data_IF_348482722137
#
_entry.id   IF_348482722137
#
_cell.length_a   1.000
_cell.length_b   1.000
_cell.length_c   1.000
_cell.angle_alpha   90.00
_cell.angle_beta   90.00
_cell.angle_gamma   90.00
#
_symmetry.space_group_name_H-M   'P 1'
#
loop_
_entity.id
_entity.type
_entity.pdbx_description
1 polymer ?
#
# COMPACT_ATOMS: atom_id res chain seq x y z
N UNK A 1 16.20 36.25 -41.72
CA UNK A 1 16.89 36.89 -41.09
C UNK A 1 18.36 36.22 -41.22
N UNK A 2 19.41 36.85 -41.68
CA UNK A 2 20.27 36.65 -41.96
C UNK A 2 21.37 35.95 -40.57
N UNK A 3 21.45 36.34 -39.40
CA UNK A 3 22.10 36.15 -38.56
C UNK A 3 21.21 35.29 -37.79
N UNK A 4 21.46 33.71 -37.43
CA UNK A 4 21.18 32.84 -36.98
C UNK A 4 22.44 32.52 -35.74
N UNK A 5 21.87 31.72 -34.52
CA UNK A 5 22.77 31.40 -33.77
C UNK A 5 21.76 30.19 -32.91
N UNK A 6 22.14 29.39 -31.96
CA UNK A 6 21.59 28.39 -31.07
C UNK A 6 22.75 28.35 -29.70
N UNK A 7 21.79 28.24 -28.62
CA UNK A 7 22.97 27.72 -27.55
C UNK A 7 22.93 26.16 -27.74
N UNK A 8 24.15 25.73 -27.10
CA UNK A 8 24.68 24.35 -26.98
C UNK A 8 23.31 23.62 -25.71
N UNK A 9 23.11 24.12 -24.82
CA UNK A 9 21.82 23.88 -24.03
C UNK A 9 20.87 24.35 -23.57
N UNK A 10 19.63 24.10 -23.80
CA UNK A 10 18.38 24.85 -22.78
C UNK A 10 17.68 24.74 -22.01
N UNK A 11 17.74 23.30 -21.41
CA UNK A 11 17.14 22.63 -20.37
C UNK A 11 18.14 21.91 -20.06
N UNK A 12 17.58 21.84 -18.53
CA UNK A 12 19.05 20.65 -17.89
C UNK A 12 19.32 21.50 -17.13
N UNK A 13 19.63 22.75 -16.99
CA UNK A 13 20.63 24.06 -16.69
C UNK A 13 20.57 24.02 -14.96
N UNK A 14 21.79 23.94 -13.93
CA UNK A 14 22.51 24.04 -12.88
C UNK A 14 22.84 25.35 -12.60
N UNK A 15 22.99 26.03 -12.00
CA UNK A 15 23.95 27.19 -11.42
C UNK A 15 25.61 26.75 -11.61
N UNK A 16 26.13 27.68 -12.17
CA UNK A 16 27.54 27.12 -12.60
C UNK A 16 27.82 26.43 -13.76
N UNK A 17 26.56 25.81 -14.76
CA UNK A 17 26.70 25.48 -16.05
C UNK A 17 27.13 26.52 -17.26
N UNK A 18 27.93 26.48 -17.82
CA UNK A 18 28.62 27.23 -19.04
C UNK A 18 27.52 26.93 -19.65
N UNK A 19 27.03 27.88 -20.40
CA UNK A 19 26.34 27.90 -21.93
C UNK A 19 26.61 28.08 -23.28
N UNK A 20 26.84 28.12 -24.07
CA UNK A 20 27.65 28.54 -25.30
C UNK A 20 26.75 29.16 -26.62
N UNK A 21 26.65 29.99 -26.85
CA UNK A 21 26.06 30.48 -27.99
C UNK A 21 26.99 30.24 -29.26
N UNK A 22 26.50 29.57 -29.96
CA UNK A 22 27.02 29.18 -31.78
C UNK A 22 26.35 30.08 -32.55
N UNK A 23 27.15 30.85 -33.73
CA UNK A 23 26.45 30.90 -34.87
C UNK A 23 26.61 30.21 -35.86
N UNK A 24 25.32 29.85 -36.51
CA UNK A 24 25.23 29.03 -37.67
C UNK A 24 24.42 29.58 -38.80
N UNK A 25 25.70 30.90 -38.94
CA UNK A 25 25.96 31.36 -40.34
C UNK A 25 26.35 30.94 -41.53
N UNK A 26 25.90 30.69 -42.56
CA UNK A 26 26.09 30.33 -43.96
C UNK A 26 27.30 31.50 -44.52
N UNK A 27 28.31 30.82 -44.45
CA UNK A 27 30.16 31.51 -44.18
C UNK A 27 29.84 31.86 -45.90
N UNK A 28 28.92 31.57 -47.07
CA UNK A 28 29.59 32.29 -48.53
C UNK A 28 28.31 33.66 -48.55
N UNK A 29 27.30 33.56 -47.38
CA UNK A 29 26.23 34.56 -47.44
C UNK A 29 27.01 36.01 -46.38
N UNK A 30 28.10 35.25 -45.56
CA UNK A 30 28.47 36.21 -44.76
C UNK A 30 29.56 36.77 -45.63
N UNK A 31 30.00 36.35 -46.69
CA UNK A 31 31.43 36.52 -47.13
C UNK A 31 30.73 37.59 -48.22
N UNK A 32 29.69 37.60 -49.17
CA UNK A 32 29.00 37.85 -49.68
C UNK A 32 28.69 39.68 -49.36
N UNK A 33 27.86 39.71 -47.82
CA UNK A 33 27.56 41.09 -47.10
C UNK A 33 28.50 41.35 -46.90
N UNK A 34 29.86 40.77 -46.29
CA UNK A 34 31.16 41.75 -46.33
C UNK A 34 31.52 42.33 -47.11
N UNK A 35 31.39 41.61 -48.67
CA UNK A 35 31.85 42.35 -49.71
C UNK A 35 31.06 43.46 -50.39
N UNK A 36 29.74 43.52 -50.15
CA UNK A 36 28.85 44.05 -50.64
C UNK A 36 28.86 45.49 -49.63
N UNK A 37 29.07 45.13 -48.48
CA UNK A 37 28.40 46.38 -47.14
C UNK A 37 29.75 47.21 -46.98
N UNK A 38 31.23 46.24 -47.25
CA UNK A 38 32.27 46.49 -46.80
C UNK A 38 32.44 46.08 -45.31
N UNK A 39 32.28 45.59 -44.42
CA UNK A 39 32.08 45.61 -43.30
C UNK A 39 32.80 44.43 -43.07
N UNK A 40 33.03 43.84 -41.83
CA UNK A 40 33.40 42.55 -41.22
C UNK A 40 32.94 42.28 -40.08
N UNK A 41 32.43 40.88 -40.31
CA UNK A 41 31.86 40.33 -38.84
C UNK A 41 32.72 39.63 -37.98
N UNK A 42 32.72 39.58 -36.84
CA UNK A 42 33.57 38.79 -36.03
C UNK A 42 32.34 38.02 -34.88
N UNK A 43 32.16 36.47 -35.48
CA UNK A 43 30.62 35.45 -35.03
C UNK A 43 31.38 34.98 -33.96
N UNK A 44 31.89 35.12 -33.24
CA UNK A 44 33.10 34.69 -31.71
C UNK A 44 31.69 33.94 -31.07
N UNK A 45 31.90 32.89 -30.72
CA UNK A 45 30.96 32.08 -29.80
C UNK A 45 31.39 33.05 -28.93
N UNK A 46 30.07 33.13 -27.48
CA UNK A 46 29.85 34.01 -26.72
C UNK A 46 29.31 32.78 -25.61
N UNK A 47 30.25 32.94 -24.29
CA UNK A 47 29.90 31.93 -23.22
C UNK A 47 29.80 32.63 -21.93
N UNK A 48 28.27 32.06 -21.19
CA UNK A 48 27.90 32.67 -20.22
C UNK A 48 27.62 31.57 -18.58
N UNK A 49 27.88 31.47 -18.32
CA UNK A 49 27.65 31.33 -16.59
C UNK A 49 26.18 30.94 -16.71
N UNK A 50 25.32 30.23 -15.78
CA UNK A 50 24.26 30.03 -15.59
C UNK A 50 24.30 30.59 -13.80
N UNK A 51 23.56 31.52 -13.86
CA UNK A 51 23.27 32.23 -12.28
C UNK A 51 21.98 32.65 -12.23
N UNK A 52 21.68 32.55 -10.57
CA UNK A 52 20.55 32.89 -10.17
C UNK A 52 19.28 31.79 -10.41
N UNK A 53 19.13 31.15 -10.74
CA UNK A 53 18.41 29.80 -10.74
C UNK A 53 18.25 29.45 -9.06
N UNK A 54 16.77 29.07 -8.81
CA UNK A 54 16.20 28.97 -7.58
C UNK A 54 16.81 27.54 -7.48
N UNK A 55 17.38 27.17 -5.98
CA UNK A 55 17.42 25.84 -5.89
C UNK A 55 16.46 24.90 -5.34
N UNK A 56 16.26 23.67 -5.85
CA UNK A 56 15.17 22.89 -5.29
C UNK A 56 15.77 22.68 -4.13
N UNK A 57 14.39 22.86 -3.22
CA UNK A 57 14.25 22.42 -1.50
C UNK A 57 13.82 20.98 -1.51
N UNK A 58 14.68 20.27 -0.92
CA UNK A 58 14.26 18.81 -0.27
C UNK A 58 12.99 18.84 0.44
N UNK A 59 11.73 17.94 0.57
CA UNK A 59 10.83 18.07 2.07
C UNK A 59 11.12 16.18 1.83
N UNK A 60 10.50 16.47 3.73
CA UNK A 60 10.27 14.74 3.88
C UNK A 60 8.66 14.50 3.65
N UNK A 61 8.30 13.56 2.30
CA UNK A 61 6.87 13.67 2.14
C UNK A 61 6.40 13.04 3.20
N UNK A 62 7.35 12.02 4.50
CA UNK A 62 6.43 11.42 4.91
C UNK A 62 6.67 12.24 6.77
N UNK A 63 6.97 13.21 6.89
CA UNK A 63 6.91 13.83 8.13
C UNK A 63 5.63 13.87 8.77
N UNK A 64 3.93 14.12 7.75
CA UNK A 64 2.97 14.18 8.60
C UNK A 64 2.28 12.49 8.42
N UNK A 65 2.78 12.02 7.33
CA UNK A 65 2.64 10.39 7.64
C UNK A 65 2.65 9.12 8.31
N UNK A 66 1.38 8.73 9.13
CA UNK A 66 1.41 7.88 10.17
C UNK A 66 0.72 6.70 8.97
N UNK A 67 1.45 5.57 9.82
CA UNK A 67 0.59 4.05 9.50
C UNK A 67 0.23 3.50 10.78
N UNK A 68 -1.26 3.06 10.77
CA UNK A 68 -1.57 2.53 11.84
C UNK A 68 -1.88 0.70 11.94
N UNK A 69 -1.84 0.49 12.52
CA UNK A 69 -1.89 -1.23 12.36
C UNK A 69 -2.73 -1.61 13.80
N UNK A 70 -4.06 -2.30 13.13
CA UNK A 70 -5.01 -3.04 13.81
C UNK A 70 -5.24 -4.27 13.62
N UNK A 71 -5.72 -4.97 14.77
CA UNK A 71 -6.10 -6.32 14.60
C UNK A 71 -5.60 -7.21 14.93
N UNK A 72 -5.68 -8.10 14.79
CA UNK A 72 -5.05 -9.70 15.58
C UNK A 72 -4.05 -10.28 14.44
N UNK A 73 -3.10 -10.23 14.99
CA UNK A 73 -1.82 -11.41 14.69
C UNK A 73 -2.22 -12.55 14.23
N UNK A 74 -2.04 -13.12 13.20
CA UNK A 74 -1.32 -12.79 11.99
C UNK A 74 -1.78 -12.33 11.29
N UNK A 75 -3.23 -12.19 11.01
CA UNK A 75 -4.16 -11.35 10.55
C UNK A 75 -4.34 -9.72 10.39
N UNK A 76 -3.26 -9.05 11.42
CA UNK A 76 -3.76 -7.43 11.48
C UNK A 76 -3.76 -6.31 9.97
N UNK A 77 -3.76 -5.62 9.98
CA UNK A 77 -4.08 -4.92 8.79
C UNK A 77 -3.32 -3.58 9.10
N UNK A 78 -2.97 -2.72 8.01
CA UNK A 78 -2.71 -1.49 7.84
C UNK A 78 -2.90 -0.22 7.27
N UNK A 79 -2.94 1.10 7.88
CA UNK A 79 -4.17 1.83 7.34
C UNK A 79 -2.91 3.23 7.01
N UNK A 80 -2.75 3.77 6.24
CA UNK A 80 -2.33 5.09 6.21
C UNK A 80 -3.01 6.35 6.18
N UNK A 81 -2.72 7.08 7.34
CA UNK A 81 -3.11 8.39 7.83
C UNK A 81 -2.16 9.33 7.29
N UNK A 82 -2.61 10.03 6.37
CA UNK A 82 -2.21 11.26 5.59
C UNK A 82 -2.72 12.65 6.69
N UNK A 83 -1.61 13.19 7.39
CA UNK A 83 -2.11 14.40 8.42
C UNK A 83 -1.42 16.13 7.45
N UNK A 84 -0.66 15.73 6.67
CA UNK A 84 -0.73 16.54 6.16
C UNK A 84 -1.49 17.55 5.61
N UNK A 85 -1.03 18.94 5.96
CA UNK A 85 -2.03 19.92 5.66
C UNK A 85 -1.73 20.42 3.71
N UNK A 86 -2.94 20.52 2.79
CA UNK A 86 -2.66 21.00 1.40
C UNK A 86 -1.92 22.60 1.77
N UNK A 87 -1.21 22.84 1.29
CA UNK A 87 -0.37 24.03 1.24
C UNK A 87 -0.75 24.40 -0.21
N UNK A 88 -0.38 25.60 -0.80
CA UNK A 88 0.22 25.81 -2.81
C UNK A 88 1.83 25.50 -2.60
N UNK A 89 2.78 25.33 -1.43
CA UNK A 89 3.80 25.12 -1.41
C UNK A 89 4.30 23.88 -1.67
N UNK A 90 3.65 22.84 -1.52
CA UNK A 90 3.85 21.09 -1.24
C UNK A 90 2.92 20.59 -2.19
N UNK A 91 3.33 19.79 -3.13
CA UNK A 91 2.90 18.77 -3.96
C UNK A 91 1.61 17.95 -3.19
N UNK A 92 0.72 17.66 -4.01
CA UNK A 92 0.00 17.09 -3.50
C UNK A 92 0.43 15.56 -3.99
N UNK A 93 0.58 14.74 -2.61
CA UNK A 93 0.94 13.48 -2.29
C UNK A 93 -0.03 12.29 -2.16
N UNK A 94 0.00 11.31 -3.08
CA UNK A 94 -0.95 9.84 -2.79
C UNK A 94 0.06 8.65 -2.19
N UNK A 95 -0.19 7.58 -1.67
CA UNK A 95 0.64 7.18 -0.96
C UNK A 95 0.40 5.65 -0.85
N UNK A 96 0.79 4.94 -1.30
CA UNK A 96 0.73 3.38 -1.25
C UNK A 96 1.27 2.48 -0.52
N UNK A 97 0.44 1.31 0.18
CA UNK A 97 1.19 0.35 0.99
C UNK A 97 1.52 -0.62 -0.15
N UNK A 98 2.23 -1.94 0.61
CA UNK A 98 3.08 -2.66 -0.39
C UNK A 98 2.37 -3.83 0.06
N UNK A 99 1.83 -3.89 1.85
CA UNK A 99 1.14 -4.85 2.05
C UNK A 99 -0.10 -4.27 2.84
N UNK A 100 -1.29 -4.47 3.23
CA UNK A 100 -2.04 -3.92 3.50
C UNK A 100 -2.74 -5.17 4.73
N UNK A 101 -2.76 -6.27 4.62
CA UNK A 101 -3.24 -7.48 5.32
C UNK A 101 -2.40 -8.88 5.66
N UNK A 102 -2.77 -9.76 6.37
CA UNK A 102 -2.23 -10.49 6.93
C UNK A 102 -1.13 -10.40 7.46
N UNK A 103 -0.97 -9.16 8.84
CA UNK A 103 0.22 -9.21 9.05
C UNK A 103 0.40 -9.44 10.59
N UNK A 104 1.84 -9.39 11.10
CA UNK A 104 2.31 -10.04 12.19
C UNK A 104 2.90 -9.30 12.98
N UNK A 105 3.18 -8.84 14.34
CA UNK A 105 3.95 -8.12 14.77
C UNK A 105 5.58 -8.04 14.69
N UNK A 106 6.51 -7.46 14.16
CA UNK A 106 7.88 -7.82 13.72
C UNK A 106 8.19 -7.84 12.35
N UNK A 107 6.43 -7.48 11.42
CA UNK A 107 6.31 -7.47 9.98
C UNK A 107 7.28 -5.81 9.20
N UNK A 108 7.28 -5.88 8.63
CA UNK A 108 7.65 -4.65 7.60
C UNK A 108 6.94 -4.24 6.90
N UNK A 109 6.37 -3.28 6.42
CA UNK A 109 5.51 -2.65 4.97
C UNK A 109 6.24 -1.33 5.18
N UNK A 110 6.21 -1.33 4.10
CA UNK A 110 6.59 -0.10 2.67
C UNK A 110 5.71 0.72 2.50
N UNK A 111 5.57 1.90 3.08
CA UNK A 111 4.91 2.93 1.86
C UNK A 111 5.91 3.74 0.60
N UNK A 112 4.84 3.57 -0.25
CA UNK A 112 5.43 4.61 -1.29
C UNK A 112 4.45 5.72 -2.03
N UNK A 113 5.36 6.91 -2.33
CA UNK A 113 4.70 7.98 -3.14
C UNK A 113 4.34 7.56 -3.85
N UNK A 114 3.07 7.49 -4.50
CA UNK A 114 2.16 6.90 -5.57
C UNK A 114 2.25 7.19 -6.58
N UNK A 115 1.79 8.76 -6.79
CA UNK A 115 1.82 10.00 -7.32
C UNK A 115 2.62 11.17 -7.10
N UNK A 116 3.23 11.99 -7.08
CA UNK A 116 3.63 13.60 -7.06
C UNK A 116 2.86 14.46 -7.79
N UNK A 117 1.76 15.07 -7.09
CA UNK A 117 0.89 16.35 -8.42
C UNK A 117 1.51 17.23 -7.89
N UNK A 118 2.45 17.69 -8.34
CA UNK A 118 3.33 19.46 -8.47
C UNK A 118 2.91 19.98 -9.70
N UNK A 119 2.50 21.21 -9.73
CA UNK A 119 2.98 22.40 -10.59
C UNK A 119 3.83 22.17 -10.66
N UNK A 120 4.76 22.53 -12.39
CA UNK A 120 5.61 22.63 -12.97
C UNK A 120 6.65 23.82 -11.90
N UNK A 121 6.20 24.62 -11.44
CA UNK A 121 6.45 25.96 -10.49
C UNK A 121 7.32 25.28 -9.49
N UNK A 122 7.05 24.21 -8.71
CA UNK A 122 7.26 24.02 -7.05
C UNK A 122 8.70 23.36 -7.36
N UNK A 123 9.31 24.46 -6.71
CA UNK A 123 10.75 24.18 -6.37
C UNK A 123 11.30 23.24 -5.50
N UNK A 124 10.54 22.35 -5.18
CA UNK A 124 10.51 21.05 -4.09
C UNK A 124 10.72 19.97 -4.45
N UNK A 125 11.53 18.79 -4.38
CA UNK A 125 11.48 17.61 -4.33
C UNK A 125 11.21 16.95 -3.05
N UNK A 126 11.22 15.50 -3.18
CA UNK A 126 10.85 14.68 -1.97
C UNK A 126 12.62 14.32 -1.72
N UNK A 127 12.67 14.70 -0.63
CA UNK A 127 13.79 13.66 -0.32
C UNK A 127 13.92 11.94 -0.03
N UNK A 128 13.05 11.39 -0.40
CA UNK A 128 12.93 9.72 -0.47
C UNK A 128 11.44 9.77 -1.03
N UNK A 129 10.90 9.00 -1.99
CA UNK A 129 9.94 8.29 -2.42
C UNK A 129 9.11 6.68 -1.77
N UNK A 130 10.26 6.22 -0.41
CA UNK A 130 9.48 5.08 0.35
C UNK A 130 10.01 5.17 1.29
N UNK A 131 9.53 5.08 2.72
CA UNK A 131 9.85 4.37 4.04
C UNK A 131 9.08 3.57 4.22
N UNK A 132 9.86 2.76 5.41
CA UNK A 132 9.75 1.37 5.90
C UNK A 132 9.02 1.61 7.54
N UNK A 133 8.05 0.89 7.64
CA UNK A 133 7.47 0.70 9.22
C UNK A 133 7.62 -0.37 9.47
N UNK A 134 7.62 -0.82 10.64
CA UNK A 134 7.77 -1.98 11.75
C UNK A 134 5.85 -2.04 12.07
N UNK A 135 5.45 -3.47 12.18
CA UNK A 135 4.11 -3.43 12.64
C UNK A 135 4.44 -3.77 13.89
N UNK A 136 3.71 -2.93 14.25
CA UNK A 136 3.47 -2.96 16.30
C UNK A 136 1.94 -3.38 16.98
N UNK A 137 2.32 -3.35 17.62
CA UNK A 137 1.00 -3.44 18.42
C UNK A 137 -0.19 -4.18 18.31
N UNK A 138 0.09 -5.34 17.24
CA UNK A 138 -1.52 -6.00 16.73
C UNK A 138 -1.11 -6.95 18.19
N UNK A 139 -3.01 -7.46 18.81
CA UNK A 139 -2.67 -8.07 19.79
C UNK A 139 -2.76 -9.80 19.04
N UNK A 140 -2.07 -10.39 19.74
CA UNK A 140 -2.23 -12.38 19.88
C UNK A 140 -3.34 -13.17 19.88
N UNK A 141 -3.61 -13.62 18.90
CA UNK A 141 -4.96 -14.43 19.30
C UNK A 141 -4.65 -15.57 20.26
N UNK A 142 -6.19 -15.69 20.86
CA UNK A 142 -6.12 -16.37 21.42
C UNK A 142 -6.73 -18.21 21.34
N UNK A 143 -5.61 -19.23 21.53
CA UNK A 143 -6.27 -20.32 21.16
C UNK A 143 -7.64 -20.63 21.74
N UNK A 144 -8.86 -21.31 21.03
CA UNK A 144 -9.67 -21.12 21.09
C UNK A 144 -10.55 -22.83 20.70
N UNK A 145 -11.20 -23.58 21.52
CA UNK A 145 -12.16 -24.73 21.33
C UNK A 145 -13.74 -23.97 21.18
N UNK A 146 -14.01 -24.41 20.04
CA UNK A 146 -15.69 -23.78 20.09
C UNK A 146 -16.63 -24.85 20.16
N UNK A 147 -15.87 -25.88 20.54
CA UNK A 147 -16.73 -27.47 21.38
C UNK A 147 -17.19 -27.23 22.74
N UNK A 148 -15.85 -26.32 23.34
CA UNK A 148 -16.39 -26.16 24.80
C UNK A 148 -17.47 -25.04 25.04
N UNK A 149 -17.83 -24.51 23.92
CA UNK A 149 -19.65 -23.00 23.79
C UNK A 149 -20.54 -23.90 23.26
N UNK A 150 -20.87 -25.16 23.21
CA UNK A 150 -22.03 -25.27 22.42
C UNK A 150 -22.73 -26.83 23.27
N UNK A 151 -23.44 -26.96 23.19
CA UNK A 151 -24.64 -28.26 23.81
C UNK A 151 -24.70 -29.15 22.97
N UNK A 152 -24.68 -30.14 22.91
CA UNK A 152 -24.86 -31.31 22.42
C UNK A 152 -25.88 -31.81 23.21
N UNK A 153 -26.66 -32.86 22.67
CA UNK A 153 -27.88 -33.36 23.82
C UNK A 153 -28.42 -34.29 22.73
N UNK A 154 -29.06 -35.62 23.09
CA UNK A 154 -29.59 -36.76 22.22
C UNK A 154 -31.15 -37.05 22.96
N UNK A 155 -31.86 -36.93 22.20
CA UNK A 155 -33.29 -37.18 22.55
C UNK A 155 -34.00 -38.33 21.79
N UNK A 156 -34.97 -38.81 22.02
CA UNK A 156 -35.42 -39.73 21.48
C UNK A 156 -35.67 -41.32 22.02
N UNK A 157 -36.15 -42.38 20.93
CA UNK A 157 -35.76 -43.90 21.75
C UNK A 157 -34.85 -44.42 20.89
N UNK A 158 -33.50 -45.43 21.03
CA UNK A 158 -33.16 -46.08 20.33
C UNK A 158 -33.62 -47.04 19.81
N UNK A 159 -34.34 -47.35 18.27
CA UNK A 159 -33.00 -46.81 17.22
C UNK A 159 -33.32 -45.49 16.46
N UNK A 160 -34.03 -44.79 16.96
CA UNK A 160 -34.77 -43.37 16.44
C UNK A 160 -34.55 -42.30 17.75
N UNK A 161 -33.11 -41.72 17.58
CA UNK A 161 -32.15 -40.76 18.69
C UNK A 161 -32.41 -39.54 17.75
N UNK A 162 -32.75 -38.67 18.26
CA UNK A 162 -32.15 -37.57 17.03
C UNK A 162 -30.92 -36.58 18.02
N UNK A 163 -30.09 -35.97 17.24
CA UNK A 163 -29.32 -35.14 18.29
C UNK A 163 -29.34 -33.86 18.22
N UNK A 164 -29.04 -32.80 19.32
CA UNK A 164 -29.93 -31.35 18.84
C UNK A 164 -28.39 -30.70 19.35
N UNK A 165 -28.03 -29.80 18.48
CA UNK A 165 -26.80 -28.81 18.85
C UNK A 165 -27.36 -27.59 19.57
N UNK A 166 -26.54 -26.68 20.26
CA UNK A 166 -27.15 -25.36 20.55
C UNK A 166 -25.78 -24.51 20.51
N UNK A 167 -26.00 -23.60 19.60
CA UNK A 167 -24.17 -22.85 19.38
C UNK A 167 -24.52 -21.62 20.61
N UNK A 168 -23.82 -21.73 21.63
CA UNK A 168 -23.59 -20.73 22.60
C UNK A 168 -22.00 -19.99 22.47
N UNK A 169 -21.22 -20.00 21.53
CA UNK A 169 -19.94 -19.35 20.99
C UNK A 169 -20.04 -17.75 20.68
N UNK A 170 -21.15 -17.06 20.29
CA UNK A 170 -21.20 -15.88 20.40
C UNK A 170 -20.80 -15.24 18.87
N UNK A 171 -19.82 -16.14 18.18
CA UNK A 171 -18.96 -15.83 16.79
C UNK A 171 -20.40 -15.90 16.14
N UNK A 172 -20.63 -14.85 14.83
CA UNK A 172 -21.37 -14.41 13.95
C UNK A 172 -21.35 -15.75 12.90
N UNK A 173 -22.30 -15.90 12.50
CA UNK A 173 -22.34 -17.02 11.06
C UNK A 173 -21.67 -18.21 11.35
N UNK A 174 -20.86 -18.84 12.77
CA UNK A 174 -19.89 -20.00 13.02
C UNK A 174 -21.80 -21.05 13.32
N UNK A 175 -21.45 -22.09 12.99
CA UNK A 175 -22.12 -22.84 12.91
C UNK A 175 -21.92 -24.28 13.25
N UNK A 176 -22.75 -25.18 13.43
CA UNK A 176 -22.17 -26.64 13.58
C UNK A 176 -22.98 -27.62 13.17
N UNK A 177 -22.31 -28.45 12.34
CA UNK A 177 -23.04 -29.75 11.59
C UNK A 177 -22.92 -30.83 11.74
N UNK A 178 -24.33 -31.79 11.80
CA UNK A 178 -23.68 -33.20 12.57
C UNK A 178 -23.67 -34.15 11.10
N UNK A 179 -22.79 -35.14 11.12
CA UNK A 179 -22.76 -35.70 9.93
C UNK A 179 -24.10 -36.74 9.92
N UNK A 180 -25.05 -36.89 11.01
CA UNK A 180 -25.58 -37.54 11.22
C UNK A 180 -26.91 -37.19 12.32
N UNK A 181 -28.30 -36.76 11.66
CA UNK A 181 -28.90 -36.37 13.06
C UNK A 181 -30.24 -36.92 13.26
N UNK A 182 -30.24 -37.82 12.88
CA UNK A 182 -31.50 -38.71 13.23
C UNK A 182 -31.36 -40.59 12.87
N UNK A 183 -32.25 -41.55 13.57
CA UNK A 183 -32.24 -42.97 13.54
C UNK A 183 -30.81 -43.15 14.13
N UNK A 184 -30.64 -42.62 15.39
CA UNK A 184 -29.13 -42.98 16.09
C UNK A 184 -29.38 -44.25 16.66
N UNK A 185 -28.59 -44.87 16.79
CA UNK A 185 -29.00 -45.84 17.89
C UNK A 185 -27.41 -45.74 19.19
N UNK A 186 -27.99 -46.34 20.24
CA UNK A 186 -26.94 -46.53 21.48
C UNK A 186 -25.93 -46.61 21.36
N UNK A 187 -25.15 -46.05 21.44
CA UNK A 187 -23.17 -46.59 20.91
C UNK A 187 -22.96 -45.83 20.13
N UNK A 188 -23.62 -45.61 18.79
CA UNK A 188 -23.43 -44.52 17.82
C UNK A 188 -22.61 -43.65 17.93
N UNK A 189 -21.66 -43.28 16.98
CA UNK A 189 -20.58 -41.93 17.12
C UNK A 189 -21.11 -40.91 16.28
N UNK A 190 -21.39 -39.90 16.35
CA UNK A 190 -21.91 -38.68 15.40
C UNK A 190 -20.38 -37.80 15.37
N UNK A 191 -20.22 -37.67 14.28
CA UNK A 191 -18.94 -36.04 14.25
C UNK A 191 -19.73 -34.92 13.96
N UNK A 192 -19.75 -34.14 14.58
CA UNK A 192 -20.13 -32.70 14.83
C UNK A 192 -18.77 -31.92 14.34
N UNK A 193 -18.81 -31.19 13.35
CA UNK A 193 -17.86 -30.34 12.49
C UNK A 193 -18.45 -28.72 12.40
N UNK A 194 -17.37 -27.81 12.97
CA UNK A 194 -17.71 -26.55 12.82
C UNK A 194 -17.78 -26.08 11.70
N UNK A 195 -18.60 -25.09 10.85
CA UNK A 195 -19.08 -24.39 9.62
C UNK A 195 -18.94 -22.95 9.85
N UNK A 196 -18.79 -22.50 8.43
CA UNK A 196 -19.44 -20.95 8.37
C UNK A 196 -20.75 -20.49 7.59
N UNK A 197 -21.37 -20.12 7.77
CA UNK A 197 -22.80 -19.71 7.09
C UNK A 197 -22.08 -19.59 5.95
N UNK A 198 -23.02 -20.03 4.50
CA UNK A 198 -22.72 -19.62 3.16
C UNK A 198 -21.08 -20.42 3.29
N UNK A 199 -20.81 -21.66 3.34
CA UNK A 199 -19.14 -22.20 3.42
C UNK A 199 -18.11 -21.09 3.45
N UNK A 200 -18.52 -20.10 4.25
CA UNK A 200 -17.08 -19.40 4.76
C UNK A 200 -16.04 -20.39 5.79
N UNK A 201 -14.97 -20.06 5.96
CA UNK A 201 -13.88 -20.36 6.45
C UNK A 201 -14.38 -20.33 8.44
N UNK A 202 -14.75 -21.27 9.14
CA UNK A 202 -14.89 -20.95 10.38
C UNK A 202 -13.40 -20.54 11.04
N UNK A 203 -12.39 -20.57 10.43
CA UNK A 203 -11.13 -20.32 11.41
C UNK A 203 -10.88 -18.53 10.88
N UNK A 204 -11.72 -18.08 9.89
CA UNK A 204 -11.31 -16.64 9.41
C UNK A 204 -12.60 -15.80 10.62
N UNK A 205 -14.07 -16.31 10.39
CA UNK A 205 -14.99 -15.94 11.32
C UNK A 205 -14.34 -15.88 13.15
N UNK A 206 -13.32 -17.03 13.39
CA UNK A 206 -12.85 -16.78 14.54
C UNK A 206 -11.61 -15.95 14.74
N UNK A 207 -11.14 -15.82 13.78
CA UNK A 207 -10.27 -14.99 13.59
C UNK A 207 -10.56 -13.28 13.89
N UNK A 208 -11.63 -12.59 13.07
CA UNK A 208 -12.24 -11.99 13.96
C UNK A 208 -12.88 -11.39 15.25
N UNK A 209 -12.85 -12.30 15.67
CA UNK A 209 -13.25 -12.24 17.35
C UNK A 209 -11.73 -12.26 18.22
N UNK A 210 -10.41 -12.34 17.69
CA UNK A 210 -8.83 -12.91 18.76
C UNK A 210 -8.89 -14.00 18.53
N UNK A 211 -9.75 -15.01 18.19
CA UNK A 211 -9.72 -16.26 18.30
C UNK A 211 -8.99 -17.34 17.59
N UNK A 212 -8.33 -17.86 17.60
CA UNK A 212 -7.40 -19.19 16.82
C UNK A 212 -8.17 -20.35 17.19
N UNK A 213 -9.06 -20.36 16.16
CA UNK A 213 -9.57 -22.19 15.86
C UNK A 213 -8.72 -22.93 15.45
N UNK A 214 -9.04 -24.00 16.93
CA UNK A 214 -8.05 -25.16 16.98
C UNK A 214 -8.27 -26.54 16.95
N UNK A 215 -9.88 -26.36 17.16
CA UNK A 215 -10.78 -27.66 16.61
C UNK A 215 -11.69 -27.20 15.96
N UNK A 216 -11.72 -28.45 14.68
CA UNK A 216 -13.01 -28.13 13.56
C UNK A 216 -14.20 -29.22 13.51
N UNK A 217 -13.46 -30.32 14.27
CA UNK A 217 -14.87 -31.55 14.72
C UNK A 217 -14.31 -31.87 15.73
N UNK A 218 -15.80 -32.64 16.31
CA UNK A 218 -15.17 -33.18 17.33
C UNK A 218 -16.64 -34.37 17.14
N UNK A 219 -16.52 -35.61 17.94
CA UNK A 219 -16.97 -36.87 18.31
C UNK A 219 -17.69 -36.92 19.36
N UNK A 220 -19.12 -37.49 19.54
CA UNK A 220 -20.08 -37.47 20.07
C UNK A 220 -20.60 -38.64 20.52
N UNK A 221 -20.82 -39.40 21.42
CA UNK A 221 -21.41 -40.84 21.47
C UNK A 221 -22.83 -41.17 21.79
N UNK A 222 -23.60 -41.13 21.58
CA UNK A 222 -25.12 -41.51 21.69
C UNK A 222 -25.09 -42.53 22.96
#
# INVERSE_FOLDING_TARGET
STFQGSLDKTTDLSNGDEIVFEWNNNKNQMEQIEKDFKVSFSCKEMKKDVEGLAEIEEFDPFEDVEVKFSGYAPNGTAEIQNNSEYNYETPYLDFELDKRDGLSNGDKVTVSVANAVGDEDTFRAPSAVTKEYTVEGLNEMEDYDPFEHIIVSFSGTSPDTTINITNNTGIEDLEFEADKYEKLKLGDTVTVTAKGYYDEDPAKLCAYEGKNLTVTSKEYTV
#
